data_IF_138868606506
#
_entry.id   IF_138868606506
#
_cell.length_a   1.000
_cell.length_b   1.000
_cell.length_c   1.000
_cell.angle_alpha   90.00
_cell.angle_beta   90.00
_cell.angle_gamma   90.00
#
_symmetry.space_group_name_H-M   'P 1'
#
loop_
_entity.id
_entity.type
_entity.pdbx_description
1 polymer ?
#
# COMPACT_ATOMS: atom_id res chain seq x y z
N UNK A 1 -9.96 -40.02 12.10
CA UNK A 1 -10.21 -38.43 11.75
C UNK A 1 -9.50 -37.55 13.01
N UNK A 2 -9.10 -37.02 12.50
CA UNK A 2 -8.29 -35.77 13.22
C UNK A 2 -9.27 -34.64 13.55
N UNK A 3 -10.45 -34.83 14.88
CA UNK A 3 -10.74 -33.68 15.52
C UNK A 3 -9.48 -32.60 15.40
N UNK A 4 -10.15 -31.46 14.34
CA UNK A 4 -9.99 -30.42 14.50
C UNK A 4 -10.11 -29.65 15.63
N UNK A 5 -10.41 -29.84 16.48
CA UNK A 5 -11.10 -29.07 17.62
C UNK A 5 -10.24 -27.45 17.39
N UNK A 6 -10.78 -26.42 16.65
CA UNK A 6 -10.44 -25.03 17.27
C UNK A 6 -10.33 -24.98 18.27
N UNK A 7 -9.41 -24.93 19.53
CA UNK A 7 -9.12 -24.20 20.45
C UNK A 7 -9.68 -22.81 21.02
N UNK A 8 -10.61 -22.61 21.65
CA UNK A 8 -11.27 -21.83 22.10
C UNK A 8 -10.30 -20.26 22.29
N UNK A 9 -9.34 -20.40 22.79
CA UNK A 9 -8.11 -19.44 22.70
C UNK A 9 -8.21 -19.00 21.27
N UNK A 10 -7.88 -19.76 20.37
CA UNK A 10 -7.40 -19.34 18.70
C UNK A 10 -8.66 -18.60 18.21
N UNK A 11 -10.10 -19.26 18.57
CA UNK A 11 -11.50 -18.27 17.78
C UNK A 11 -11.37 -16.95 18.59
N UNK A 12 -10.83 -16.98 19.59
CA UNK A 12 -10.57 -15.46 20.44
C UNK A 12 -10.09 -14.62 19.61
N UNK A 13 -8.54 -14.69 19.74
CA UNK A 13 -7.50 -14.20 18.81
C UNK A 13 -7.73 -13.62 17.82
N UNK A 14 -8.35 -15.10 16.54
CA UNK A 14 -9.34 -14.54 15.36
C UNK A 14 -10.08 -13.47 15.28
N UNK A 15 -11.10 -13.41 16.33
CA UNK A 15 -12.12 -12.84 16.27
C UNK A 15 -11.53 -10.92 16.66
N UNK A 16 -10.66 -10.74 17.80
CA UNK A 16 -9.83 -9.84 18.13
C UNK A 16 -8.85 -9.26 16.94
N UNK A 17 -8.11 -10.07 16.13
CA UNK A 17 -7.59 -9.51 15.17
C UNK A 17 -8.40 -8.98 14.43
N UNK A 18 -9.65 -9.65 13.74
CA UNK A 18 -10.69 -9.38 12.57
C UNK A 18 -10.98 -8.33 13.03
N UNK A 19 -11.49 -8.01 14.33
CA UNK A 19 -11.94 -6.60 14.88
C UNK A 19 -11.22 -5.37 14.44
N UNK A 20 -9.91 -5.65 14.97
CA UNK A 20 -8.79 -4.80 14.70
C UNK A 20 -8.75 -4.35 12.68
N UNK A 21 -8.40 -5.62 12.38
CA UNK A 21 -8.41 -5.15 10.91
C UNK A 21 -9.88 -4.44 10.16
N UNK A 22 -11.11 -4.31 10.75
CA UNK A 22 -12.39 -4.11 10.30
C UNK A 22 -12.52 -2.59 10.76
N UNK A 23 -11.48 -1.88 11.83
CA UNK A 23 -11.70 -0.65 12.63
C UNK A 23 -10.49 0.09 11.32
N UNK A 24 -9.37 -0.69 11.02
CA UNK A 24 -8.35 0.48 10.72
C UNK A 24 -8.99 0.11 8.98
N UNK A 25 -9.83 -0.61 8.59
CA UNK A 25 -10.05 -0.22 6.85
C UNK A 25 -11.25 0.65 6.75
N UNK A 26 -12.43 0.76 8.43
CA UNK A 26 -12.90 1.86 8.18
C UNK A 26 -12.77 3.33 8.55
N UNK A 27 -11.04 3.77 9.47
CA UNK A 27 -10.63 4.28 9.56
C UNK A 27 -9.91 4.99 8.52
N UNK A 28 -9.41 3.99 7.42
CA UNK A 28 -8.90 4.35 6.37
C UNK A 28 -10.17 5.30 5.44
N UNK A 29 -11.26 4.35 5.03
CA UNK A 29 -11.83 4.95 4.40
C UNK A 29 -12.72 6.68 4.60
N UNK A 30 -13.24 6.05 6.02
CA UNK A 30 -13.48 7.73 7.08
C UNK A 30 -11.48 8.81 6.34
N UNK A 31 -10.66 8.46 6.27
CA UNK A 31 -9.65 9.31 5.99
C UNK A 31 -9.75 10.12 4.33
N UNK A 32 -9.75 8.80 3.93
CA UNK A 32 -10.20 9.13 1.97
C UNK A 32 -11.54 9.91 1.78
N UNK A 33 -12.44 9.85 2.63
CA UNK A 33 -13.43 10.91 2.58
C UNK A 33 -13.03 12.42 3.47
N UNK A 34 -12.60 12.69 3.94
CA UNK A 34 -11.49 13.46 4.02
C UNK A 34 -11.85 14.04 5.55
N UNK A 35 -12.26 13.08 6.51
CA UNK A 35 -13.07 13.23 7.60
C UNK A 35 -11.63 13.24 8.56
N UNK A 36 -11.84 14.45 9.63
CA UNK A 36 -10.94 15.00 10.62
C UNK A 36 -10.17 13.66 11.54
N UNK A 37 -8.92 13.89 11.42
CA UNK A 37 -7.96 13.05 12.17
C UNK A 37 -8.31 12.41 13.84
N UNK A 38 -9.19 13.80 14.48
CA UNK A 38 -9.46 13.44 15.95
C UNK A 38 -10.78 12.84 16.01
N UNK A 39 -11.96 13.29 14.81
CA UNK A 39 -12.80 12.38 14.92
C UNK A 39 -12.95 10.73 14.12
N UNK A 40 -12.00 10.98 13.45
CA UNK A 40 -11.70 9.19 13.12
C UNK A 40 -10.69 8.77 14.26
N UNK A 41 -10.16 9.40 15.32
CA UNK A 41 -9.85 8.61 16.34
C UNK A 41 -10.95 8.27 17.44
N UNK A 42 -11.92 9.01 17.79
CA UNK A 42 -12.89 8.95 18.64
C UNK A 42 -14.11 8.11 17.85
N UNK A 43 -14.34 8.21 16.62
CA UNK A 43 -15.30 6.76 16.41
C UNK A 43 -14.54 5.67 16.27
N UNK A 44 -13.63 5.30 15.59
CA UNK A 44 -12.83 4.13 15.40
C UNK A 44 -12.75 3.40 16.99
N UNK A 45 -12.11 4.56 17.56
CA UNK A 45 -11.68 3.99 19.13
C UNK A 45 -10.13 3.65 19.27
N UNK A 46 -9.35 4.01 17.69
CA UNK A 46 -7.89 3.32 17.47
C UNK A 46 -7.27 4.78 17.84
N UNK A 47 -6.29 4.33 18.68
CA UNK A 47 -4.79 5.19 19.14
C UNK A 47 -4.96 6.83 17.63
N UNK A 48 -4.61 7.91 18.47
CA UNK A 48 -4.30 9.04 17.44
C UNK A 48 -3.76 8.88 16.76
N UNK A 49 -2.26 8.06 17.11
CA UNK A 49 -1.16 7.50 16.39
C UNK A 49 -0.98 6.45 15.11
N UNK A 50 -2.14 5.75 15.52
CA UNK A 50 -2.64 4.85 14.61
C UNK A 50 -3.09 5.53 13.39
N UNK A 51 -4.25 6.32 13.61
CA UNK A 51 -4.55 6.86 12.60
C UNK A 51 -3.95 7.77 11.99
N UNK A 52 -2.84 8.30 12.76
CA UNK A 52 -1.53 9.36 11.56
C UNK A 52 -0.91 8.22 10.66
N UNK A 53 -0.43 7.02 11.22
CA UNK A 53 0.24 6.34 10.41
C UNK A 53 -0.52 5.79 9.47
N UNK A 54 -1.96 5.35 9.52
CA UNK A 54 -2.67 4.54 8.51
C UNK A 54 -3.08 5.79 7.33
N UNK A 55 -2.89 7.23 7.88
CA UNK A 55 -2.87 8.32 6.78
C UNK A 55 -1.50 8.07 5.60
N UNK A 56 -0.59 7.65 6.22
CA UNK A 56 0.88 8.29 5.68
C UNK A 56 1.27 6.72 4.80
N UNK A 57 0.34 5.39 5.58
CA UNK A 57 0.34 4.65 4.81
C UNK A 57 0.10 4.77 3.10
N UNK A 58 -1.56 5.02 3.06
CA UNK A 58 -2.45 5.70 1.61
C UNK A 58 -1.84 6.83 1.25
N UNK A 59 -0.83 7.38 1.34
CA UNK A 59 0.04 8.25 0.45
C UNK A 59 0.72 8.03 -0.09
N UNK A 60 1.42 6.69 0.64
CA UNK A 60 2.78 5.67 0.44
C UNK A 60 2.59 4.67 -1.45
N UNK A 61 1.48 4.22 -1.31
CA UNK A 61 1.64 3.15 -1.75
C UNK A 61 1.60 3.59 -3.66
N UNK A 62 0.89 4.80 -3.57
CA UNK A 62 0.67 5.51 -5.24
C UNK A 62 2.15 6.10 -5.18
N UNK A 63 2.94 6.47 -4.32
CA UNK A 63 4.70 6.83 -4.82
C UNK A 63 5.44 5.84 -4.63
N UNK A 64 4.98 4.59 -4.14
CA UNK A 64 5.59 3.27 -4.81
C UNK A 64 5.77 2.94 -6.12
N UNK A 65 4.59 2.49 -6.47
CA UNK A 65 3.97 2.51 -7.71
C UNK A 65 4.91 3.48 -9.16
N UNK A 66 5.19 4.23 -8.94
CA UNK A 66 5.37 5.41 -9.54
C UNK A 66 6.95 5.41 -9.98
N UNK A 67 7.49 5.41 -8.51
CA UNK A 67 9.06 5.13 -8.51
C UNK A 67 10.02 3.85 -9.05
N UNK A 68 8.62 2.31 -8.64
CA UNK A 68 9.31 1.07 -9.33
C UNK A 68 9.07 1.29 -11.06
N UNK A 69 7.87 2.20 -11.59
CA UNK A 69 7.34 1.98 -12.60
C UNK A 69 9.02 3.00 -13.46
N UNK A 70 9.17 4.13 -12.81
CA UNK A 70 10.57 5.26 -13.47
C UNK A 70 11.90 4.10 -13.42
N UNK A 71 12.17 3.65 -12.71
CA UNK A 71 13.15 2.64 -12.77
C UNK A 71 13.00 1.57 -13.19
N UNK A 72 12.25 1.42 -13.92
CA UNK A 72 11.95 0.13 -15.15
C UNK A 72 12.08 0.75 -16.35
N UNK A 73 11.73 2.04 -16.35
CA UNK A 73 11.33 2.65 -17.76
C UNK A 73 12.84 2.66 -17.98
N UNK A 74 13.93 3.36 -17.05
CA UNK A 74 15.22 3.84 -17.15
C UNK A 74 15.68 2.79 -17.41
N UNK A 75 15.82 1.47 -16.72
CA UNK A 75 16.30 0.66 -17.04
C UNK A 75 16.15 -0.25 -18.66
N UNK A 76 14.90 0.09 -19.12
CA UNK A 76 14.48 -0.28 -20.30
C UNK A 76 14.94 0.73 -21.48
N UNK A 77 14.56 1.90 -21.04
CA UNK A 77 14.95 3.03 -22.20
C UNK A 77 16.42 3.25 -22.64
N UNK A 78 17.39 2.72 -21.71
CA UNK A 78 19.05 2.57 -21.69
C UNK A 78 19.32 1.77 -22.32
N UNK A 79 18.32 0.48 -23.16
CA UNK A 79 18.56 -0.63 -23.99
C UNK A 79 18.13 -0.05 -25.43
N UNK A 80 17.22 0.61 -25.41
CA UNK A 80 16.87 1.03 -26.67
C UNK A 80 17.61 2.53 -27.78
N UNK A 81 18.07 2.86 -26.93
CA UNK A 81 18.74 4.05 -27.36
C UNK A 81 20.49 4.27 -27.21
N UNK A 82 20.95 3.15 -27.07
CA UNK A 82 22.28 3.33 -26.91
C UNK A 82 23.37 2.23 -27.82
N UNK A 83 22.36 2.03 -28.96
CA UNK A 83 23.36 1.82 -30.02
C UNK A 83 24.22 2.25 -30.56
N UNK A 84 25.40 2.78 -30.61
CA UNK A 84 25.90 3.73 -31.23
C UNK A 84 26.13 3.21 -33.01
N UNK A 85 25.66 2.06 -33.10
CA UNK A 85 26.21 1.63 -35.11
C UNK A 85 24.44 2.04 -35.54
N UNK A 86 23.05 2.24 -35.01
CA UNK A 86 21.98 2.96 -35.05
C UNK A 86 22.27 4.40 -35.71
N UNK A 87 23.09 5.01 -34.89
CA UNK A 87 23.19 7.00 -35.29
C UNK A 87 23.56 6.61 -36.68
N UNK A 88 24.21 6.05 -37.14
CA UNK A 88 24.97 6.26 -38.38
C UNK A 88 24.08 5.53 -39.56
N UNK A 89 23.20 5.52 -39.32
CA UNK A 89 21.63 5.21 -40.93
C UNK A 89 21.21 6.77 -41.30
N UNK A 90 21.55 7.65 -40.67
CA UNK A 90 21.37 9.00 -41.32
C UNK A 90 22.11 9.43 -41.80
N UNK A 91 23.55 9.24 -41.81
CA UNK A 91 24.52 9.54 -42.88
C UNK A 91 24.80 9.41 -43.75
N UNK A 92 24.37 8.38 -44.68
CA UNK A 92 23.92 8.50 -46.16
C UNK A 92 22.82 9.32 -46.79
N UNK A 93 22.03 10.00 -46.02
CA UNK A 93 20.67 10.48 -46.31
C UNK A 93 21.14 11.96 -46.44
#
# INVERSE_FOLDING_TARGET
MHDFAIQPKTLREAWEQGLQQGLNQVALNMLREGIDLTLVAKLTGLPLERVKNLQATNADDSQILVKDFLKLSESSLNKVWLDPEEDEAWKDL
#
